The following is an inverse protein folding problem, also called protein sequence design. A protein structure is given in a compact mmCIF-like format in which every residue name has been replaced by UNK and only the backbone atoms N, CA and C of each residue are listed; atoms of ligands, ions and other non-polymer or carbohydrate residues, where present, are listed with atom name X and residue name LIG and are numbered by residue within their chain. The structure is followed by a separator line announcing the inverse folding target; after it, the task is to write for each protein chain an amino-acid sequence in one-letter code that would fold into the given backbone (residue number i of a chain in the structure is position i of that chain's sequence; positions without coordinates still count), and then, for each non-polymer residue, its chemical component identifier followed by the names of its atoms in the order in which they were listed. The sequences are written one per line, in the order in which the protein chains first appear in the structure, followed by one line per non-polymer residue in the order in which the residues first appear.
data_IF_462730638624
#
_entry.id   IF_462730638624
#
_cell.length_a   1.000
_cell.length_b   1.000
_cell.length_c   1.000
_cell.angle_alpha   90.00
_cell.angle_beta   90.00
_cell.angle_gamma   90.00
#
_symmetry.space_group_name_H-M   'P 1'
#
loop_
_entity.id
_entity.type
_entity.pdbx_description
1 polymer ?
#
# COMPACT_ATOMS: atom_id res chain seq x y z
N UNK A 1 -28.25 13.97 -11.67
CA UNK A 1 -28.43 13.25 -12.86
C UNK A 1 -28.67 11.80 -12.44
N UNK A 2 -29.91 11.01 -13.74
CA UNK A 2 -30.47 9.91 -13.41
C UNK A 2 -29.56 8.76 -14.06
N UNK A 3 -28.14 9.06 -14.94
CA UNK A 3 -28.08 7.71 -15.35
C UNK A 3 -27.09 6.97 -14.42
N UNK A 4 -27.45 5.40 -15.23
CA UNK A 4 -27.01 4.44 -14.35
C UNK A 4 -25.39 4.46 -14.88
N UNK A 5 -24.45 3.88 -13.56
CA UNK A 5 -23.43 3.12 -13.63
C UNK A 5 -22.63 2.62 -14.66
N UNK A 6 -23.99 2.02 -15.22
CA UNK A 6 -23.19 1.09 -16.83
C UNK A 6 -23.68 2.32 -17.75
N UNK A 7 -24.26 3.34 -18.10
CA UNK A 7 -24.47 4.04 -19.07
C UNK A 7 -22.97 5.58 -18.63
N UNK A 8 -23.18 5.64 -16.98
CA UNK A 8 -21.51 6.50 -17.26
C UNK A 8 -20.33 5.77 -17.36
N UNK A 9 -20.08 4.22 -17.10
CA UNK A 9 -19.19 3.35 -17.84
C UNK A 9 -18.74 3.43 -18.48
N UNK A 10 -20.20 2.80 -20.12
CA UNK A 10 -20.05 3.25 -21.10
C UNK A 10 -19.46 4.53 -21.73
N UNK A 11 -20.21 5.56 -21.18
CA UNK A 11 -19.80 6.95 -21.58
C UNK A 11 -18.46 7.38 -21.49
N UNK A 12 -17.43 6.73 -20.37
CA UNK A 12 -16.11 6.80 -20.60
C UNK A 12 -15.35 6.19 -20.86
N UNK A 13 -16.03 4.52 -21.48
CA UNK A 13 -15.15 3.55 -22.25
C UNK A 13 -14.67 3.00 -20.94
N UNK A 14 -15.06 3.02 -19.91
CA UNK A 14 -14.27 2.10 -18.65
C UNK A 14 -15.51 0.65 -18.62
N UNK A 15 -14.71 -0.24 -17.57
CA UNK A 15 -15.78 -1.61 -17.38
C UNK A 15 -16.82 -0.49 -16.35
N UNK A 16 -17.84 -1.18 -16.20
CA UNK A 16 -19.13 -1.01 -15.12
C UNK A 16 -18.21 -1.32 -13.91
N UNK A 17 -17.91 -2.61 -13.72
CA UNK A 17 -17.53 -3.24 -12.27
C UNK A 17 -16.13 -2.21 -12.20
N UNK A 18 -15.20 -1.80 -12.84
CA UNK A 18 -14.57 -0.84 -12.40
C UNK A 18 -14.30 0.30 -11.81
N UNK A 19 -15.95 0.84 -13.08
CA UNK A 19 -16.37 2.07 -12.14
C UNK A 19 -16.83 1.76 -10.50
N UNK A 20 -17.41 0.74 -10.62
CA UNK A 20 -18.38 0.52 -9.39
C UNK A 20 -17.01 0.56 -8.27
N UNK A 21 -15.89 -0.09 -8.60
CA UNK A 21 -14.83 0.08 -7.63
C UNK A 21 -14.53 0.99 -7.30
N UNK A 22 -13.97 2.15 -8.42
CA UNK A 22 -13.70 3.18 -8.13
C UNK A 22 -14.87 4.71 -7.17
N UNK A 23 -15.91 4.46 -7.10
CA UNK A 23 -16.73 4.83 -7.23
C UNK A 23 -16.56 4.40 -5.30
N UNK A 24 -16.42 2.92 -4.95
CA UNK A 24 -15.96 2.36 -3.43
C UNK A 24 -15.40 2.74 -2.90
N UNK A 25 -13.95 2.78 -4.02
CA UNK A 25 -12.91 3.32 -3.59
C UNK A 25 -13.04 5.15 -2.97
N UNK A 26 -13.97 5.94 -3.59
CA UNK A 26 -13.93 7.18 -3.74
C UNK A 26 -14.57 7.60 -2.22
N UNK A 27 -15.68 6.68 -1.97
CA UNK A 27 -16.45 6.93 -0.78
C UNK A 27 -15.36 5.95 0.26
N UNK A 28 -14.87 5.61 0.34
CA UNK A 28 -13.97 5.05 1.46
C UNK A 28 -12.85 5.95 1.75
N UNK A 29 -12.45 6.72 0.26
CA UNK A 29 -11.30 8.08 0.62
C UNK A 29 -12.50 9.49 1.40
N UNK A 30 -13.74 9.45 1.61
CA UNK A 30 -13.92 10.69 2.23
C UNK A 30 -14.66 10.10 3.23
N UNK A 31 -14.08 9.18 3.84
CA UNK A 31 -14.83 8.54 5.49
C UNK A 31 -15.86 8.04 5.30
N UNK A 32 -16.76 7.56 4.31
CA UNK A 32 -18.25 6.86 3.81
C UNK A 32 -17.55 5.02 4.06
N UNK A 33 -16.74 4.61 4.40
CA UNK A 33 -15.76 3.15 4.75
C UNK A 33 -16.79 2.37 5.51
N UNK A 34 -16.73 1.08 5.12
CA UNK A 34 -17.02 -0.07 6.60
C UNK A 34 -15.66 0.27 6.98
N UNK A 35 -16.04 0.48 8.81
CA UNK A 35 -14.35 -0.13 9.69
C UNK A 35 -13.75 -0.69 9.11
N UNK A 36 -12.62 -0.38 9.18
CA UNK A 36 -11.45 -0.99 8.85
C UNK A 36 -10.83 -0.77 7.36
N UNK A 37 -11.27 -0.48 6.71
CA UNK A 37 -11.47 0.35 5.13
C UNK A 37 -10.38 0.74 5.22
N UNK A 38 -9.42 0.94 4.39
CA UNK A 38 -7.99 2.01 4.36
C UNK A 38 -8.65 2.74 2.84
N UNK A 39 -8.10 3.90 3.06
CA UNK A 39 -8.21 5.24 2.25
C UNK A 39 -7.26 4.85 1.46
N UNK A 40 -6.97 5.45 0.02
CA UNK A 40 -6.34 4.94 -0.95
C UNK A 40 -4.28 5.33 -0.32
N UNK A 41 -4.77 6.46 0.29
CA UNK A 41 -3.44 6.73 1.05
C UNK A 41 -2.85 6.37 2.27
N UNK A 42 -3.58 6.09 2.91
CA UNK A 42 -3.27 4.80 3.82
C UNK A 42 -2.91 3.77 2.80
N UNK A 43 -3.36 2.84 2.42
CA UNK A 43 -2.47 2.02 1.82
C UNK A 43 -1.05 2.18 0.73
N UNK A 44 -1.38 2.78 -0.03
CA UNK A 44 0.16 3.86 0.19
C UNK A 44 1.04 3.58 1.18
N UNK A 45 0.77 4.51 1.88
CA UNK A 45 1.73 4.75 2.84
C UNK A 45 2.00 3.33 3.92
N UNK A 46 1.01 2.18 3.81
CA UNK A 46 1.35 0.77 4.49
C UNK A 46 2.54 0.26 3.50
N UNK A 47 2.33 -0.16 2.15
CA UNK A 47 2.99 -0.17 1.30
C UNK A 47 4.35 0.06 1.64
N UNK A 48 4.58 1.62 1.54
CA UNK A 48 6.00 2.24 2.10
C UNK A 48 6.41 1.86 3.37
N UNK A 49 5.96 1.56 3.90
CA UNK A 49 6.49 1.71 5.31
C UNK A 49 6.73 0.03 5.06
N UNK A 50 5.95 -0.42 4.66
CA UNK A 50 6.76 -2.18 4.72
C UNK A 50 7.92 -2.60 4.21
N UNK A 51 7.89 -1.77 3.34
CA UNK A 51 9.28 -1.74 2.33
C UNK A 51 10.56 -1.06 3.17
N UNK A 52 9.75 0.15 3.89
CA UNK A 52 10.79 0.12 4.82
C UNK A 52 11.23 -0.70 5.40
N UNK A 53 10.41 -1.38 6.62
CA UNK A 53 10.65 -1.94 7.25
C UNK A 53 11.82 -3.30 6.93
N UNK A 54 11.53 -3.86 5.80
CA UNK A 54 12.14 -4.59 4.70
C UNK A 54 13.84 -4.22 5.02
N UNK A 55 13.93 -2.97 4.28
CA UNK A 55 14.91 -2.23 3.76
C UNK A 55 16.12 -2.45 5.64
N UNK A 56 15.20 -2.00 6.40
CA UNK A 56 15.89 -1.90 7.71
C UNK A 56 16.29 -3.05 8.64
N UNK A 57 16.02 -4.15 7.94
CA UNK A 57 15.88 -5.58 8.46
C UNK A 57 16.92 -5.90 7.62
N UNK A 58 17.09 -5.92 6.53
CA UNK A 58 18.34 -6.46 5.77
C UNK A 58 19.59 -5.40 6.56
N UNK A 59 19.59 -3.89 6.91
CA UNK A 59 20.50 -3.28 6.93
C UNK A 59 20.98 -3.91 8.45
N UNK A 60 20.23 -4.06 9.17
CA UNK A 60 20.69 -4.23 10.61
C UNK A 60 21.14 -5.97 10.45
N UNK A 61 20.85 -6.48 10.00
CA UNK A 61 21.67 -8.41 9.52
C UNK A 61 23.30 -8.18 8.42
N UNK A 62 23.24 -7.05 8.13
CA UNK A 62 24.02 -6.78 7.66
C UNK A 62 24.82 -6.25 8.54
N UNK A 63 24.95 -5.55 8.97
CA UNK A 63 25.65 -4.51 9.92
C UNK A 63 25.88 -5.62 11.43
N UNK A 64 24.64 -6.60 11.67
CA UNK A 64 24.78 -7.47 12.73
C UNK A 64 26.61 -8.57 11.85
N UNK A 65 26.32 -9.54 11.17
CA UNK A 65 27.32 -9.72 10.19
C UNK A 65 28.72 -9.19 10.27
N UNK A 66 29.08 -7.94 9.97
CA UNK A 66 29.92 -7.31 9.86
C UNK A 66 30.51 -7.10 11.28
N UNK A 67 29.54 -6.34 12.36
CA UNK A 67 30.21 -6.71 13.68
C UNK A 67 30.82 -7.81 14.46
N UNK A 68 29.78 -9.37 14.00
CA UNK A 68 30.46 -10.14 13.88
C UNK A 68 32.02 -10.68 13.74
N UNK A 69 32.10 -10.30 12.49
CA UNK A 69 33.47 -10.90 11.72
C UNK A 69 34.53 -10.33 12.51
N UNK A 70 34.17 -8.51 12.64
CA UNK A 70 35.45 -7.66 12.96
C UNK A 70 35.80 -8.28 14.52
N UNK A 71 34.86 -8.45 15.75
CA UNK A 71 34.90 -9.21 16.76
C UNK A 71 35.41 -10.43 16.90
N UNK A 72 35.73 -10.97 15.69
CA UNK A 72 36.51 -12.43 15.68
C UNK A 72 38.22 -11.97 15.27
N UNK A 73 38.30 -11.38 14.16
CA UNK A 73 39.07 -10.85 13.75
C UNK A 73 40.22 -10.70 14.89
N UNK A 74 39.60 -9.68 16.29
CA UNK A 74 40.46 -8.52 17.20
C UNK A 74 40.57 -9.73 18.33
N UNK A 75 39.58 -11.13 18.05
CA UNK A 75 39.92 -11.99 18.88
C UNK A 75 41.50 -13.15 18.63
N UNK A 76 41.57 -12.61 17.33
CA UNK A 76 42.57 -13.66 16.69
C UNK A 76 44.14 -12.95 17.03
#
# INVERSE_FOLDING_TARGET
SEKTVTEVARDLGVSPEGLRGWVKQAKIDRGEGPAGALTSAEREELVRLRRKVREQEATIDILGKATAFFAQDKAR
#
